data_IF_230985582085
#
_entry.id   IF_230985582085
#
_cell.length_a   1.000
_cell.length_b   1.000
_cell.length_c   1.000
_cell.angle_alpha   90.00
_cell.angle_beta   90.00
_cell.angle_gamma   90.00
#
_symmetry.space_group_name_H-M   'P 1'
#
loop_
_entity.id
_entity.type
_entity.pdbx_description
1 polymer ?
#
# COMPACT_ATOMS: atom_id res chain seq x y z
N UNK A 1 -64.75 -16.47 66.69
CA UNK A 1 -62.72 -16.31 66.36
C UNK A 1 -62.74 -17.77 65.47
N UNK A 2 -61.95 -17.36 64.23
CA UNK A 2 -61.09 -18.58 63.69
C UNK A 2 -60.44 -19.45 64.04
N UNK A 3 -60.75 -20.21 64.75
CA UNK A 3 -59.68 -21.29 65.10
C UNK A 3 -58.55 -22.08 64.27
N UNK A 4 -57.57 -21.59 63.70
CA UNK A 4 -56.45 -22.33 62.74
C UNK A 4 -56.73 -23.70 63.40
N UNK A 5 -56.38 -24.67 62.45
CA UNK A 5 -56.14 -25.98 62.81
C UNK A 5 -54.63 -25.99 62.69
N UNK A 6 -53.85 -26.36 63.76
CA UNK A 6 -52.05 -26.23 63.64
C UNK A 6 -51.77 -27.20 62.76
N UNK A 7 -52.32 -27.89 62.25
CA UNK A 7 -51.47 -29.01 61.13
C UNK A 7 -51.75 -28.25 59.91
N UNK A 8 -52.56 -27.27 59.49
CA UNK A 8 -52.96 -26.48 58.14
C UNK A 8 -51.75 -25.67 58.23
N UNK A 9 -51.56 -24.67 59.20
CA UNK A 9 -50.35 -23.80 59.22
C UNK A 9 -48.92 -24.47 58.80
N UNK A 10 -48.72 -25.77 60.32
CA UNK A 10 -47.37 -26.56 59.80
C UNK A 10 -47.47 -26.74 58.40
N UNK A 11 -48.67 -27.15 57.09
CA UNK A 11 -48.20 -27.47 55.81
C UNK A 11 -47.70 -26.33 55.48
N UNK A 12 -48.64 -25.16 55.55
CA UNK A 12 -48.50 -23.79 54.71
C UNK A 12 -47.00 -23.36 54.86
N UNK A 13 -46.70 -23.18 56.21
CA UNK A 13 -44.71 -23.47 56.38
C UNK A 13 -44.15 -24.15 55.62
N UNK A 14 -44.14 -25.53 55.12
CA UNK A 14 -43.10 -26.44 54.78
C UNK A 14 -43.51 -26.21 53.15
N UNK A 15 -44.87 -25.43 52.63
CA UNK A 15 -44.67 -25.42 51.05
C UNK A 15 -43.95 -24.00 50.75
N UNK A 16 -44.21 -22.81 52.00
CA UNK A 16 -43.80 -21.63 51.14
C UNK A 16 -42.09 -22.00 51.52
N UNK A 17 -41.50 -23.41 52.38
CA UNK A 17 -39.90 -23.72 52.19
C UNK A 17 -39.18 -24.05 50.85
N UNK A 18 -40.39 -24.78 50.79
CA UNK A 18 -39.93 -25.69 49.43
C UNK A 18 -40.39 -24.74 47.92
N UNK A 19 -41.18 -24.20 48.21
CA UNK A 19 -41.03 -22.87 47.28
C UNK A 19 -40.21 -22.22 46.93
N UNK A 20 -39.88 -21.45 48.33
CA UNK A 20 -38.52 -20.71 48.55
C UNK A 20 -37.03 -21.40 47.72
N UNK A 21 -36.95 -22.78 47.95
CA UNK A 21 -35.98 -23.66 47.85
C UNK A 21 -36.14 -24.00 46.50
N UNK A 22 -37.10 -24.06 45.62
CA UNK A 22 -37.21 -24.36 43.94
C UNK A 22 -36.97 -22.92 43.46
N UNK A 23 -37.22 -21.85 43.89
CA UNK A 23 -37.12 -20.57 43.51
C UNK A 23 -35.40 -20.42 43.45
N UNK A 24 -34.98 -20.21 44.51
CA UNK A 24 -33.02 -20.63 44.99
C UNK A 24 -32.58 -21.47 43.95
N UNK A 25 -32.95 -22.62 43.96
CA UNK A 25 -32.49 -23.26 42.91
C UNK A 25 -32.68 -22.71 41.19
N UNK A 26 -33.97 -22.56 40.79
CA UNK A 26 -33.82 -21.94 39.45
C UNK A 26 -33.09 -20.79 39.38
N UNK A 27 -32.99 -19.73 40.00
CA UNK A 27 -31.90 -18.78 40.34
C UNK A 27 -30.45 -18.87 40.30
N UNK A 28 -29.99 -19.89 40.31
CA UNK A 28 -28.65 -20.86 40.73
C UNK A 28 -28.57 -21.05 39.41
N UNK A 29 -29.61 -21.94 39.00
CA UNK A 29 -29.18 -22.65 37.28
C UNK A 29 -29.62 -21.42 36.26
N UNK A 30 -30.46 -20.62 36.37
CA UNK A 30 -29.96 -19.05 35.87
C UNK A 30 -29.01 -18.78 35.36
N UNK A 31 -28.24 -18.25 36.73
CA UNK A 31 -26.95 -17.78 37.17
C UNK A 31 -26.03 -18.77 36.41
N UNK A 32 -26.02 -20.01 36.64
CA UNK A 32 -25.27 -20.56 35.81
C UNK A 32 -25.44 -21.14 34.45
N UNK A 33 -26.58 -20.71 33.88
CA UNK A 33 -26.86 -21.03 32.28
C UNK A 33 -26.15 -19.41 31.72
N UNK A 34 -26.32 -18.60 32.68
CA UNK A 34 -26.31 -17.20 31.98
C UNK A 34 -24.38 -16.77 32.18
N UNK A 35 -23.89 -17.47 32.87
CA UNK A 35 -22.31 -17.41 33.30
C UNK A 35 -22.07 -18.54 32.04
N UNK A 36 -22.13 -19.61 32.32
CA UNK A 36 -21.95 -20.41 30.63
C UNK A 36 -21.96 -19.61 29.68
N UNK A 37 -23.32 -19.16 29.02
CA UNK A 37 -23.06 -18.54 27.74
C UNK A 37 -22.41 -17.21 27.55
N UNK A 38 -21.74 -16.23 28.81
CA UNK A 38 -21.13 -15.53 28.66
C UNK A 38 -19.87 -15.98 28.55
N UNK A 39 -19.59 -17.00 29.26
CA UNK A 39 -17.90 -17.50 29.01
C UNK A 39 -17.92 -18.26 27.41
N UNK A 40 -19.08 -18.79 26.92
CA UNK A 40 -18.35 -19.02 25.57
C UNK A 40 -18.94 -18.23 24.49
N UNK A 41 -19.45 -17.44 24.81
CA UNK A 41 -19.13 -15.99 24.07
C UNK A 41 -18.11 -15.30 23.99
N UNK A 42 -17.21 -15.24 24.94
CA UNK A 42 -15.94 -14.90 25.03
C UNK A 42 -14.77 -15.38 24.31
N UNK A 43 -14.93 -16.90 24.60
CA UNK A 43 -14.38 -18.17 24.15
C UNK A 43 -14.73 -17.93 22.55
N UNK A 44 -15.84 -18.01 22.44
CA UNK A 44 -16.21 -17.58 20.67
C UNK A 44 -15.31 -16.46 19.92
N UNK A 45 -15.41 -15.23 20.81
CA UNK A 45 -14.94 -14.18 20.10
C UNK A 45 -13.20 -14.30 20.00
N UNK A 46 -12.54 -14.75 20.86
CA UNK A 46 -11.11 -14.88 20.80
C UNK A 46 -11.12 -16.22 20.30
N UNK A 47 -11.94 -16.70 19.58
CA UNK A 47 -11.54 -18.00 18.70
C UNK A 47 -11.14 -17.32 17.42
N UNK A 48 -12.52 -16.37 17.14
CA UNK A 48 -12.69 -15.48 15.99
C UNK A 48 -12.03 -14.59 15.40
N UNK A 49 -11.94 -13.98 16.59
CA UNK A 49 -10.14 -12.89 16.88
C UNK A 49 -8.89 -13.58 16.39
N UNK A 50 -8.95 -14.58 17.08
CA UNK A 50 -7.55 -15.37 16.51
C UNK A 50 -7.51 -15.87 15.12
N UNK A 51 -8.58 -16.45 14.28
CA UNK A 51 -8.71 -17.05 13.17
C UNK A 51 -8.47 -15.83 12.22
N UNK A 52 -8.76 -14.54 12.83
CA UNK A 52 -8.78 -13.72 11.76
C UNK A 52 -7.28 -12.85 11.53
N UNK A 53 -6.55 -12.74 12.71
CA UNK A 53 -5.40 -12.25 12.90
C UNK A 53 -4.43 -14.07 11.90
N UNK A 54 -4.36 -14.96 12.36
CA UNK A 54 -4.17 -16.10 11.13
C UNK A 54 -4.35 -15.96 10.06
N UNK A 55 -5.60 -15.75 9.29
CA UNK A 55 -5.89 -14.94 8.20
C UNK A 55 -4.64 -14.46 7.83
N UNK A 56 -4.92 -13.12 8.58
CA UNK A 56 -3.87 -12.22 8.10
C UNK A 56 -2.56 -11.84 8.11
N UNK A 57 -1.99 -13.01 8.86
CA UNK A 57 -0.86 -13.24 8.42
C UNK A 57 -0.37 -14.78 7.99
N UNK A 58 -1.05 -14.75 7.08
CA UNK A 58 -0.57 -16.27 6.37
C UNK A 58 -0.65 -15.73 4.57
N UNK A 59 -0.66 -14.58 4.20
CA UNK A 59 0.00 -13.98 3.05
C UNK A 59 1.43 -13.34 3.73
N UNK A 60 2.30 -14.30 3.90
CA UNK A 60 3.74 -13.86 4.16
C UNK A 60 4.04 -15.48 3.46
N UNK A 61 3.96 -15.67 2.50
CA UNK A 61 4.59 -16.80 0.80
C UNK A 61 5.65 -15.85 1.48
N UNK A 62 6.74 -16.52 1.78
CA UNK A 62 8.25 -16.12 0.99
C UNK A 62 7.92 -16.00 -0.63
N UNK A 63 8.16 -14.51 -0.86
CA UNK A 63 8.41 -14.64 -2.19
C UNK A 63 9.98 -15.21 -2.23
N UNK A 64 9.39 -16.59 -3.17
CA UNK A 64 10.51 -16.93 -3.80
C UNK A 64 10.53 -15.96 -4.70
N UNK A 65 11.52 -15.30 -4.66
CA UNK A 65 12.50 -14.57 -5.92
C UNK A 65 12.07 -15.91 -7.15
N UNK A 66 11.71 -16.03 -7.74
CA UNK A 66 11.44 -16.49 -9.18
C UNK A 66 12.33 -14.87 -9.67
N UNK A 67 14.04 -15.23 -9.34
CA UNK A 67 14.53 -14.97 -10.27
C UNK A 67 14.17 -15.48 -11.90
N UNK A 68 13.49 -14.68 -12.51
CA UNK A 68 13.30 -15.57 -13.52
C UNK A 68 14.76 -15.74 -14.70
N UNK A 69 15.49 -16.47 -14.85
CA UNK A 69 16.28 -16.85 -15.32
C UNK A 69 15.52 -16.73 -16.69
N UNK A 70 15.02 -15.50 -17.55
CA UNK A 70 15.20 -15.41 -18.74
C UNK A 70 16.62 -15.03 -19.01
N UNK A 71 16.84 -16.19 -19.46
CA UNK A 71 17.85 -15.91 -20.78
C UNK A 71 17.80 -14.91 -21.62
N UNK A 72 18.91 -13.76 -20.99
CA UNK A 72 18.17 -12.49 -21.69
C UNK A 72 18.20 -12.75 -23.35
N UNK A 73 17.46 -12.87 -23.53
CA UNK A 73 17.26 -12.53 -25.32
C UNK A 73 17.93 -11.42 -25.38
N UNK A 74 18.85 -10.75 -26.93
CA UNK A 74 19.93 -9.71 -26.56
C UNK A 74 19.42 -8.61 -26.26
N UNK A 75 18.03 -8.01 -27.11
CA UNK A 75 17.36 -7.19 -26.72
C UNK A 75 17.20 -6.65 -24.96
N UNK A 76 17.56 -7.43 -24.68
CA UNK A 76 17.23 -7.18 -22.67
C UNK A 76 18.26 -7.00 -22.02
N UNK A 77 20.00 -6.86 -22.99
CA UNK A 77 20.72 -6.62 -22.26
C UNK A 77 21.29 -4.70 -22.68
N UNK A 78 19.98 -3.98 -23.41
CA UNK A 78 20.48 -2.97 -23.90
C UNK A 78 19.39 -2.17 -23.04
N UNK A 79 18.30 -2.95 -22.05
CA UNK A 79 17.07 -2.05 -21.54
C UNK A 79 16.82 -2.81 -20.35
N UNK A 80 17.95 -2.93 -19.60
CA UNK A 80 17.90 -3.87 -18.34
C UNK A 80 17.85 -2.55 -16.81
N UNK A 81 17.13 -2.78 -15.47
CA UNK A 81 16.69 -1.87 -14.70
C UNK A 81 17.46 -0.88 -14.49
N UNK A 82 17.23 0.11 -14.35
CA UNK A 82 17.62 1.38 -13.55
C UNK A 82 16.81 1.89 -12.26
N UNK A 83 17.38 1.80 -11.23
CA UNK A 83 17.44 1.96 -9.64
C UNK A 83 15.74 1.22 -9.44
N UNK A 84 15.94 -0.24 -9.73
CA UNK A 84 15.08 -1.06 -9.85
C UNK A 84 13.50 -0.34 -10.45
N UNK A 85 13.28 0.32 -11.67
CA UNK A 85 12.29 0.45 -12.39
C UNK A 85 12.64 -0.63 -14.02
N UNK A 86 11.93 -1.25 -14.04
CA UNK A 86 11.94 -2.05 -15.47
C UNK A 86 11.68 -1.75 -16.36
N UNK A 87 12.32 -2.09 -17.83
CA UNK A 87 11.54 -2.03 -19.00
C UNK A 87 10.43 -3.30 -19.25
N UNK A 88 9.26 -3.10 -19.74
CA UNK A 88 8.27 -4.10 -19.22
C UNK A 88 7.94 -3.55 -20.79
N UNK A 89 7.08 -4.75 -21.38
CA UNK A 89 6.31 -5.01 -23.13
C UNK A 89 5.50 -3.71 -22.76
N UNK A 90 4.84 -3.67 -21.98
CA UNK A 90 3.71 -3.06 -21.62
C UNK A 90 3.28 -2.02 -20.83
N UNK A 91 3.04 -1.22 -20.63
CA UNK A 91 2.41 0.28 -20.18
C UNK A 91 1.18 -0.51 -18.82
N UNK A 92 1.87 -0.11 -17.42
CA UNK A 92 1.35 -0.71 -16.40
C UNK A 92 0.14 0.09 -16.06
N UNK A 93 -1.10 -0.50 -15.52
CA UNK A 93 -2.03 -0.04 -15.41
C UNK A 93 -2.47 0.03 -13.81
N UNK A 94 -2.13 -0.82 -12.52
CA UNK A 94 -2.25 -0.59 -11.58
C UNK A 94 -1.80 0.52 -10.71
N UNK A 95 -0.96 1.21 -10.77
CA UNK A 95 -0.53 2.45 -10.57
C UNK A 95 0.10 3.34 -11.90
N UNK A 96 -1.09 4.13 -12.03
CA UNK A 96 -0.73 4.98 -13.57
C UNK A 96 -1.34 6.67 -12.66
N UNK A 97 -0.10 7.48 -12.85
CA UNK A 97 -0.52 8.45 -12.49
C UNK A 97 0.42 9.88 -13.38
N UNK A 98 0.24 10.78 -13.26
CA UNK A 98 1.33 12.01 -14.36
C UNK A 98 1.98 12.93 -13.32
N UNK A 99 3.08 13.36 -13.56
CA UNK A 99 4.04 14.50 -13.05
C UNK A 99 4.46 15.50 -14.02
N UNK A 100 4.07 16.72 -13.53
CA UNK A 100 4.80 17.64 -14.69
C UNK A 100 5.65 18.40 -14.51
N UNK A 101 6.94 18.38 -15.65
CA UNK A 101 8.27 18.69 -15.52
C UNK A 101 8.49 20.23 -16.55
N UNK A 102 8.55 21.44 -15.82
CA UNK A 102 9.25 22.43 -16.12
C UNK A 102 10.21 22.46 -16.20
N UNK A 103 11.48 22.47 -17.33
CA UNK A 103 12.96 22.37 -17.53
C UNK A 103 13.60 23.72 -17.79
N UNK A 104 14.22 24.31 -17.21
CA UNK A 104 15.07 25.58 -17.06
C UNK A 104 16.75 25.20 -16.95
N UNK A 105 17.31 25.85 -18.12
CA UNK A 105 18.75 25.66 -18.14
C UNK A 105 19.17 27.40 -18.75
N UNK A 106 20.04 27.61 -17.94
CA UNK A 106 20.51 29.30 -17.84
C UNK A 106 19.31 29.84 -17.59
N UNK A 107 18.59 29.83 -17.19
CA UNK A 107 16.97 30.71 -17.18
C UNK A 107 16.33 30.78 -18.69
N UNK A 108 16.61 29.51 -19.45
CA UNK A 108 16.28 29.54 -20.61
C UNK A 108 15.02 27.95 -20.20
N UNK A 109 13.86 28.27 -21.00
CA UNK A 109 12.81 27.70 -20.79
C UNK A 109 13.70 26.22 -22.07
N UNK A 110 13.67 25.05 -21.39
CA UNK A 110 13.96 23.95 -22.45
C UNK A 110 13.21 22.50 -22.29
N UNK A 111 12.33 22.31 -23.29
CA UNK A 111 11.66 21.05 -23.94
C UNK A 111 11.95 19.65 -23.50
N UNK A 112 11.28 19.13 -22.70
CA UNK A 112 11.39 17.86 -22.09
C UNK A 112 11.17 16.68 -23.61
N UNK A 113 12.27 16.16 -23.91
CA UNK A 113 11.97 15.09 -24.96
C UNK A 113 10.81 14.05 -25.23
N UNK A 114 10.28 14.19 -26.17
CA UNK A 114 9.72 13.02 -26.13
C UNK A 114 10.09 11.73 -26.22
N UNK A 115 9.47 10.40 -25.86
CA UNK A 115 9.81 9.00 -26.04
C UNK A 115 10.88 8.83 -24.80
N UNK A 116 11.36 9.68 -23.79
CA UNK A 116 12.30 9.23 -22.53
C UNK A 116 11.58 7.71 -21.61
N UNK A 117 12.52 6.76 -22.09
CA UNK A 117 11.80 5.87 -20.98
C UNK A 117 10.92 4.93 -22.10
N UNK A 118 10.75 5.48 -23.50
CA UNK A 118 10.57 4.33 -24.47
C UNK A 118 11.44 3.77 -25.21
N UNK A 119 11.39 1.92 -25.30
CA UNK A 119 12.67 1.50 -26.68
C UNK A 119 12.49 2.01 -28.06
N UNK A 120 13.69 2.27 -28.30
CA UNK A 120 13.06 2.94 -30.53
C UNK A 120 12.89 1.96 -30.94
N UNK A 121 13.44 0.56 -30.76
CA UNK A 121 12.09 -0.70 -31.12
C UNK A 121 11.09 -1.23 -30.75
N UNK A 122 10.72 0.28 -29.54
CA UNK A 122 9.27 -0.60 -29.19
C UNK A 122 9.42 -1.75 -28.38
N UNK A 123 9.97 -2.49 -27.82
CA UNK A 123 10.41 -3.76 -27.61
C UNK A 123 9.57 -3.55 -25.90
N UNK A 124 10.00 -2.50 -25.17
CA UNK A 124 9.34 -2.30 -23.84
C UNK A 124 9.53 -0.62 -23.71
N UNK A 125 8.73 -0.55 -22.54
CA UNK A 125 8.48 0.88 -21.91
C UNK A 125 8.95 0.68 -20.52
N UNK A 126 9.88 1.98 -20.12
CA UNK A 126 9.53 2.23 -18.70
C UNK A 126 8.97 2.56 -17.92
N UNK A 127 9.01 2.08 -16.32
CA UNK A 127 7.48 2.84 -15.51
C UNK A 127 7.70 4.24 -15.68
N UNK A 128 8.63 5.37 -15.64
CA UNK A 128 8.84 6.66 -15.61
C UNK A 128 9.34 6.57 -17.28
N UNK A 129 8.11 7.06 -17.80
CA UNK A 129 8.83 7.77 -19.50
C UNK A 129 7.91 8.93 -19.84
N UNK A 130 7.91 9.90 -20.84
CA UNK A 130 7.27 10.77 -21.74
C UNK A 130 6.67 9.85 -23.24
N UNK A 131 5.29 10.68 -22.98
CA UNK A 131 4.92 10.43 -24.97
C UNK A 131 5.17 11.79 -25.98
N UNK A 132 5.23 12.97 -25.42
CA UNK A 132 5.45 14.03 -26.05
C UNK A 132 6.24 15.22 -25.64
N UNK A 133 6.58 16.29 -26.20
CA UNK A 133 7.41 17.24 -25.26
C UNK A 133 6.53 18.60 -24.38
N UNK A 134 5.67 17.92 -23.84
CA UNK A 134 4.68 18.78 -22.98
C UNK A 134 5.44 18.84 -21.32
N UNK A 135 6.39 17.92 -21.27
CA UNK A 135 6.77 18.27 -19.79
C UNK A 135 5.87 16.91 -18.91
N UNK A 136 5.16 16.35 -19.66
CA UNK A 136 4.18 15.05 -18.68
C UNK A 136 5.42 14.20 -18.68
N UNK A 137 5.59 13.90 -17.48
CA UNK A 137 5.95 12.46 -16.96
C UNK A 137 4.95 11.15 -16.52
N UNK A 138 4.86 10.15 -17.41
CA UNK A 138 3.78 8.76 -17.03
C UNK A 138 4.63 8.42 -16.12
N UNK A 139 4.02 7.75 -15.30
CA UNK A 139 4.56 6.90 -13.52
C UNK A 139 3.30 5.87 -13.85
N UNK A 140 3.89 4.90 -14.32
CA UNK A 140 2.85 3.56 -14.82
C UNK A 140 3.54 2.26 -14.27
N UNK A 141 3.29 1.90 -12.89
CA UNK A 141 4.25 0.48 -12.38
C UNK A 141 3.17 -0.32 -11.57
N UNK A 142 3.77 -1.67 -11.56
CA UNK A 142 2.59 -2.82 -11.28
C UNK A 142 2.20 -2.34 -9.63
N UNK A 143 2.82 -1.91 -9.00
CA UNK A 143 2.47 -1.38 -7.73
C UNK A 143 2.63 0.14 -7.41
N UNK A 144 2.41 0.69 -6.94
CA UNK A 144 2.46 1.96 -5.95
C UNK A 144 3.54 2.08 -4.78
N UNK A 145 3.99 2.94 -5.49
CA UNK A 145 5.38 3.33 -4.75
C UNK A 145 5.59 5.08 -5.13
N UNK A 146 6.72 5.15 -4.58
CA UNK A 146 7.55 6.89 -4.66
C UNK A 146 8.49 6.14 -5.41
N UNK A 147 8.26 7.87 -6.63
CA UNK A 147 9.64 7.60 -7.66
C UNK A 147 10.42 8.75 -7.28
N UNK A 148 11.82 8.60 -7.93
CA UNK A 148 11.85 10.84 -7.26
C UNK A 148 12.79 10.91 -8.74
N UNK A 149 12.27 12.40 -8.92
CA UNK A 149 12.64 13.09 -10.04
C UNK A 149 14.66 12.34 -10.48
N UNK A 150 14.89 12.22 -9.56
CA UNK A 150 16.21 11.59 -9.52
C UNK A 150 16.76 10.53 -10.53
N UNK A 151 15.59 9.34 -10.39
CA UNK A 151 15.53 8.19 -10.77
C UNK A 151 14.66 8.55 -12.68
N UNK A 152 14.06 9.22 -12.83
CA UNK A 152 13.32 9.91 -14.30
C UNK A 152 14.71 10.01 -14.88
N UNK A 153 15.45 11.27 -14.17
CA UNK A 153 17.07 11.85 -14.90
C UNK A 153 18.27 10.57 -14.85
N UNK A 154 18.35 9.48 -13.99
CA UNK A 154 19.52 8.39 -14.25
C UNK A 154 19.09 7.70 -15.37
N UNK A 155 17.49 7.36 -15.46
CA UNK A 155 17.13 6.51 -16.77
C UNK A 155 17.33 7.48 -17.84
N UNK A 156 17.04 8.88 -17.85
CA UNK A 156 17.18 9.53 -19.21
C UNK A 156 18.72 9.82 -19.56
N UNK A 157 19.48 9.38 -19.33
CA UNK A 157 20.98 10.03 -18.40
C UNK A 157 21.49 8.37 -19.45
N UNK A 158 21.34 7.24 -18.64
CA UNK A 158 21.76 5.97 -18.62
C UNK A 158 21.38 5.21 -20.39
N UNK A 159 20.11 5.48 -20.32
CA UNK A 159 19.79 4.35 -21.44
C UNK A 159 19.16 5.11 -22.59
N UNK A 160 18.46 6.83 -22.16
CA UNK A 160 18.25 7.39 -23.50
C UNK A 160 18.56 8.78 -23.99
N UNK A 161 20.54 8.95 -23.09
CA UNK A 161 21.41 10.29 -23.57
C UNK A 161 20.72 10.44 -24.91
N UNK A 162 21.44 9.73 -26.10
CA UNK A 162 21.04 10.12 -27.53
C UNK A 162 19.84 11.44 -27.21
N UNK A 163 18.63 11.33 -26.78
CA UNK A 163 17.62 12.01 -26.79
C UNK A 163 18.25 13.73 -25.87
N UNK A 164 19.03 14.16 -26.48
CA UNK A 164 19.43 15.50 -26.03
C UNK A 164 20.04 15.66 -24.24
N UNK A 165 20.14 14.71 -23.49
CA UNK A 165 20.50 14.67 -22.58
C UNK A 165 21.39 15.91 -21.90
N UNK A 166 21.16 16.59 -21.20
CA UNK A 166 22.20 17.67 -21.18
C UNK A 166 22.70 17.67 -19.76
N UNK A 167 24.29 17.79 -20.09
CA UNK A 167 25.43 17.61 -19.54
C UNK A 167 25.40 18.55 -18.06
N UNK A 168 24.24 19.79 -18.30
CA UNK A 168 24.31 20.45 -17.71
C UNK A 168 23.44 20.02 -16.29
N UNK A 169 22.98 18.84 -16.65
CA UNK A 169 22.10 18.00 -15.47
C UNK A 169 22.52 17.46 -14.61
N UNK A 170 24.19 16.77 -14.78
CA UNK A 170 24.60 16.45 -13.87
C UNK A 170 25.72 16.93 -13.18
N UNK A 171 25.95 18.45 -12.88
CA UNK A 171 26.86 19.08 -12.58
C UNK A 171 26.32 19.21 -11.22
N UNK A 172 26.64 18.82 -10.04
CA UNK A 172 26.50 19.60 -8.60
C UNK A 172 27.07 20.70 -8.45
N UNK A 173 25.95 21.75 -8.37
CA UNK A 173 25.64 22.56 -7.75
C UNK A 173 26.49 23.86 -8.47
N UNK A 174 26.60 24.86 -9.10
CA UNK A 174 26.92 26.05 -8.89
C UNK A 174 25.33 26.80 -10.22
N UNK A 175 24.73 27.62 -8.97
CA UNK A 175 23.68 28.81 -9.59
C UNK A 175 22.54 28.94 -10.21
N UNK A 176 21.37 27.64 -10.24
CA UNK A 176 21.18 28.06 -11.08
C UNK A 176 19.16 27.32 -10.44
N UNK A 177 18.47 28.00 -10.31
CA UNK A 177 16.46 27.68 -9.89
C UNK A 177 16.22 26.92 -10.70
N UNK A 178 15.73 26.14 -10.44
CA UNK A 178 14.28 24.95 -11.43
C UNK A 178 13.17 25.25 -10.48
N UNK A 179 11.83 25.57 -11.63
CA UNK A 179 10.71 25.93 -10.81
C UNK A 179 9.53 24.68 -11.13
N UNK A 180 8.78 24.12 -9.77
CA UNK A 180 8.01 23.79 -9.84
C UNK A 180 6.83 24.22 -9.01
N UNK A 181 5.97 24.82 -9.62
CA UNK A 181 4.96 25.65 -9.00
C UNK A 181 5.43 26.85 -8.15
N UNK A 182 5.09 27.71 -7.01
CA UNK A 182 6.01 28.94 -6.76
C UNK A 182 6.70 28.71 -5.49
N UNK A 183 7.40 27.23 -5.55
CA UNK A 183 8.97 27.52 -4.75
C UNK A 183 10.14 26.74 -5.65
N UNK A 184 11.04 27.35 -5.47
CA UNK A 184 12.59 27.15 -5.49
C UNK A 184 13.13 25.96 -5.47
N UNK A 185 13.22 25.17 -5.47
CA UNK A 185 14.30 23.82 -5.49
C UNK A 185 15.10 23.39 -6.42
N UNK A 186 16.72 23.29 -6.01
CA UNK A 186 17.82 23.34 -7.04
C UNK A 186 18.02 21.92 -7.55
N UNK A 187 17.50 21.41 -8.99
CA UNK A 187 16.97 19.71 -9.08
C UNK A 187 18.51 19.22 -10.46
N UNK A 188 18.74 18.16 -9.68
CA UNK A 188 20.18 18.01 -10.19
C UNK A 188 19.82 16.22 -10.45
N UNK A 189 20.31 15.27 -11.13
CA UNK A 189 20.16 14.04 -11.42
C UNK A 189 20.68 13.12 -10.25
N UNK A 190 20.90 13.87 -9.04
CA UNK A 190 20.90 13.26 -7.78
C UNK A 190 19.60 13.92 -6.91
N UNK A 191 18.25 14.68 -7.27
CA UNK A 191 17.18 15.48 -6.71
C UNK A 191 16.52 14.14 -5.90
N UNK A 192 16.79 13.91 -4.56
CA UNK A 192 15.84 13.42 -3.63
C UNK A 192 14.11 13.85 -3.67
N UNK A 193 13.75 14.70 -4.48
CA UNK A 193 12.39 15.62 -5.36
C UNK A 193 11.13 14.05 -5.46
N UNK A 194 10.23 13.68 -4.71
CA UNK A 194 9.55 12.94 -4.72
C UNK A 194 8.56 13.51 -6.27
N UNK A 195 8.55 12.94 -7.04
CA UNK A 195 7.64 13.15 -7.89
C UNK A 195 6.31 13.38 -7.71
N UNK A 196 5.61 14.10 -7.52
CA UNK A 196 4.05 14.37 -7.00
C UNK A 196 2.86 14.37 -8.29
N UNK A 197 2.04 13.76 -8.34
CA UNK A 197 0.95 13.70 -8.87
C UNK A 197 0.40 15.14 -9.41
N UNK A 198 0.62 15.73 -10.52
CA UNK A 198 -0.21 17.14 -10.56
C UNK A 198 -1.63 16.75 -11.08
#
# INVERSE_FOLDING_TARGET
MSQTNPQSVKQNRRDKQQRREAERLRAQQRQRKNVAIIIGSIVLVVAVIGIFIWRSMSAATPATKTQSTSTPTPAQTAYSAVNGITCDPKEQGTYHVHAHLSMYVNGKAVALPQTIGIAGDNSCIYWLHTHDTSGVIHIEAPAQRSFLLGDFMQLWKQRFSSLNYLPQLDQPRVGRRMWMGSLSVAISARSNCKLIPW
#
